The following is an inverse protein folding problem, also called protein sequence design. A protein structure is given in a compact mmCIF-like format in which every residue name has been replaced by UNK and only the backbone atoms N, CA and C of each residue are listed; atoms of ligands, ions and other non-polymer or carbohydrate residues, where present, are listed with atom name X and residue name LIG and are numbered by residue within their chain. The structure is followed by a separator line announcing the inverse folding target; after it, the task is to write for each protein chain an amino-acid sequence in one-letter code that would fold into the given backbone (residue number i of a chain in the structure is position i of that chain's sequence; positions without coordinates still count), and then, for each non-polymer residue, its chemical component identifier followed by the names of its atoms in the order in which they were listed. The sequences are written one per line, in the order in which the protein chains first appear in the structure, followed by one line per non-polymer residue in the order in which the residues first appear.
data_IF_546969613278
#
_entry.id   IF_546969613278
#
_cell.length_a   1.000
_cell.length_b   1.000
_cell.length_c   1.000
_cell.angle_alpha   90.00
_cell.angle_beta   90.00
_cell.angle_gamma   90.00
#
_symmetry.space_group_name_H-M   'P 1'
#
loop_
_entity.id
_entity.type
_entity.pdbx_description
1 polymer ?
#
# COMPACT_ATOMS: atom_id res chain seq x y z
N UNK A 1 0.92 5.43 -51.64
CA UNK A 1 1.17 5.41 -50.59
C UNK A 1 0.92 6.21 -49.72
N UNK A 2 0.14 5.95 -48.77
CA UNK A 2 -0.69 6.78 -47.59
C UNK A 2 -1.54 6.82 -47.19
N UNK A 3 -2.16 4.71 -47.59
CA UNK A 3 -3.25 4.77 -46.32
C UNK A 3 -3.21 3.49 -45.26
N UNK A 4 -2.23 3.56 -44.87
CA UNK A 4 -1.72 2.83 -43.26
C UNK A 4 -2.34 3.28 -42.26
N UNK A 5 -2.05 4.95 -42.40
CA UNK A 5 -2.33 5.65 -41.26
C UNK A 5 -3.46 6.72 -40.56
N UNK A 6 -4.67 6.74 -41.56
CA UNK A 6 -5.63 6.81 -40.96
C UNK A 6 -6.67 5.79 -40.75
N UNK A 7 -6.64 4.89 -40.92
CA UNK A 7 -7.63 3.74 -40.41
C UNK A 7 -6.88 3.64 -38.95
N UNK A 8 -5.70 3.38 -38.66
CA UNK A 8 -5.40 3.35 -36.95
C UNK A 8 -5.87 4.58 -36.53
N UNK A 9 -5.81 5.99 -37.12
CA UNK A 9 -5.88 6.74 -36.32
C UNK A 9 -8.15 6.81 -35.94
N UNK A 10 -8.54 6.45 -36.99
CA UNK A 10 -10.10 6.29 -36.83
C UNK A 10 -10.59 4.91 -35.60
N UNK A 11 -9.70 4.50 -35.78
CA UNK A 11 -10.04 2.81 -34.54
C UNK A 11 -9.55 3.40 -33.54
N UNK A 12 -8.43 4.51 -33.03
CA UNK A 12 -8.14 5.14 -32.04
C UNK A 12 -9.06 5.97 -31.62
N UNK A 13 -9.85 6.80 -32.12
CA UNK A 13 -10.68 7.32 -31.81
C UNK A 13 -12.43 6.81 -31.60
N UNK A 14 -12.43 5.61 -31.89
CA UNK A 14 -13.56 5.00 -31.70
C UNK A 14 -13.09 3.76 -30.44
N UNK A 15 -12.00 4.14 -30.03
CA UNK A 15 -12.08 3.49 -28.87
C UNK A 15 -12.91 4.49 -27.11
N UNK A 16 -13.26 4.03 -26.32
CA UNK A 16 -13.69 4.55 -25.56
C UNK A 16 -12.13 5.12 -24.59
N UNK A 17 -12.45 6.80 -24.77
CA UNK A 17 -11.49 7.06 -24.49
C UNK A 17 -10.88 6.27 -22.87
N UNK A 18 -9.68 6.01 -23.10
CA UNK A 18 -8.70 5.26 -21.32
C UNK A 18 -9.66 6.38 -20.58
N UNK A 19 -10.34 5.46 -19.84
CA UNK A 19 -10.21 6.57 -18.52
C UNK A 19 -9.10 7.26 -17.96
N UNK A 20 -8.63 8.78 -18.72
CA UNK A 20 -7.69 9.01 -17.47
C UNK A 20 -8.19 9.72 -16.08
N UNK A 21 -7.99 8.95 -14.95
CA UNK A 21 -8.63 8.78 -14.30
C UNK A 21 -8.94 9.73 -13.70
N UNK A 22 -9.02 10.99 -14.02
CA UNK A 22 -8.80 12.60 -13.53
C UNK A 22 -10.26 12.97 -14.27
N UNK A 23 -11.42 13.33 -13.29
CA UNK A 23 -12.08 14.23 -14.36
C UNK A 23 -11.96 15.78 -14.25
N UNK A 24 -13.23 16.24 -15.59
CA UNK A 24 -12.25 17.79 -16.09
C UNK A 24 -12.30 18.39 -14.89
N UNK A 25 -11.90 19.67 -14.59
CA UNK A 25 -12.06 20.86 -14.04
C UNK A 25 -13.26 21.19 -13.45
N UNK A 26 -14.52 21.05 -13.80
CA UNK A 26 -15.73 21.63 -14.01
C UNK A 26 -16.63 20.42 -13.56
N UNK A 27 -16.00 18.81 -13.17
CA UNK A 27 -16.89 17.86 -12.46
C UNK A 27 -16.19 17.70 -11.03
N UNK A 28 -14.94 18.09 -10.48
CA UNK A 28 -13.80 18.24 -9.64
C UNK A 28 -14.64 19.13 -8.27
N UNK A 29 -15.02 18.31 -7.03
CA UNK A 29 -15.41 19.07 -6.17
C UNK A 29 -14.76 19.86 -5.27
N UNK A 30 -12.68 20.52 -5.69
CA UNK A 30 -11.88 20.85 -5.00
C UNK A 30 -11.24 21.27 -6.41
N UNK A 31 -11.29 22.26 -7.09
CA UNK A 31 -10.85 22.35 -8.45
C UNK A 31 -9.12 22.54 -8.12
N UNK A 32 -8.86 23.41 -7.34
CA UNK A 32 -7.54 23.85 -6.63
C UNK A 32 -6.40 22.77 -6.51
N UNK A 33 -6.73 21.48 -5.95
CA UNK A 33 -6.30 20.67 -5.80
C UNK A 33 -5.97 19.83 -6.74
N UNK A 34 -4.65 19.07 -7.38
CA UNK A 34 -4.28 18.59 -8.72
C UNK A 34 -2.87 17.78 -8.00
N UNK A 35 -3.42 16.74 -7.15
CA UNK A 35 -1.86 15.61 -7.07
C UNK A 35 -2.27 14.41 -7.69
N UNK A 36 -2.62 14.51 -9.00
CA UNK A 36 -3.06 13.41 -9.60
C UNK A 36 -3.35 11.87 -8.82
N UNK A 37 -4.12 12.17 -7.47
CA UNK A 37 -5.02 11.12 -7.19
C UNK A 37 -6.11 11.99 -6.80
N UNK A 38 -7.19 11.63 -7.17
CA UNK A 38 -8.40 11.70 -7.27
C UNK A 38 -9.02 11.19 -5.77
N UNK A 39 -8.91 10.07 -4.87
CA UNK A 39 -9.36 10.23 -3.84
C UNK A 39 -9.16 10.94 -2.73
N UNK A 40 -7.60 11.55 -2.56
CA UNK A 40 -6.58 12.32 -2.18
C UNK A 40 -7.64 14.06 -2.26
N UNK A 41 -7.77 14.01 -3.43
CA UNK A 41 -8.01 15.37 -3.85
C UNK A 41 -9.90 15.77 -3.31
N UNK A 42 -10.75 14.08 -3.11
CA UNK A 42 -12.13 14.63 -2.71
C UNK A 42 -12.08 14.83 -1.19
N UNK A 43 -10.72 14.20 -0.61
CA UNK A 43 -10.77 14.14 1.03
C UNK A 43 -11.03 15.43 1.51
N UNK A 44 -11.76 15.43 2.85
CA UNK A 44 -12.22 16.81 3.40
C UNK A 44 -10.45 17.43 3.60
N UNK A 45 -10.77 18.79 3.87
CA UNK A 45 -9.60 19.64 3.84
C UNK A 45 -8.74 19.33 5.28
N UNK A 46 -9.60 19.08 6.58
CA UNK A 46 -8.65 18.82 7.78
C UNK A 46 -7.77 17.66 7.10
N UNK A 47 -8.30 16.36 6.68
CA UNK A 47 -7.78 15.31 6.16
C UNK A 47 -6.43 15.34 5.25
N UNK A 48 -6.84 16.10 3.93
CA UNK A 48 -5.79 16.64 2.77
C UNK A 48 -4.80 17.23 3.88
N UNK A 49 -5.16 18.32 4.08
CA UNK A 49 -4.18 19.02 5.10
C UNK A 49 -2.96 17.99 5.91
N UNK A 50 -3.62 17.04 7.07
CA UNK A 50 -3.26 16.20 7.59
C UNK A 50 -1.76 15.12 6.85
N UNK A 51 -2.63 14.42 5.53
CA UNK A 51 -1.66 13.75 4.81
C UNK A 51 -0.71 15.04 4.61
N UNK A 52 -0.42 16.17 4.16
CA UNK A 52 1.02 17.24 3.75
C UNK A 52 1.26 17.31 5.12
N UNK A 53 1.06 17.02 6.09
CA UNK A 53 1.93 17.78 7.62
C UNK A 53 2.48 16.33 7.99
N UNK A 54 1.72 15.11 7.39
CA UNK A 54 1.96 13.81 7.77
C UNK A 54 3.21 13.24 6.04
N UNK A 55 3.58 14.39 5.01
CA UNK A 55 4.78 13.93 4.17
C UNK A 55 5.91 15.00 4.08
N UNK A 56 5.73 16.14 5.06
CA UNK A 56 6.30 16.83 5.80
C UNK A 56 7.29 16.72 6.88
N UNK A 57 6.80 15.56 8.07
CA UNK A 57 7.31 15.48 8.99
C UNK A 57 6.92 16.61 10.32
N UNK A 58 6.05 17.32 9.89
CA UNK A 58 6.24 18.09 11.47
C UNK A 58 4.62 18.23 12.02
N UNK A 59 5.50 17.75 12.59
CA UNK A 59 4.71 17.45 14.04
C UNK A 59 3.56 18.34 14.86
N UNK A 60 4.14 19.73 14.68
CA UNK A 60 3.42 20.93 15.37
C UNK A 60 2.21 21.36 14.29
N UNK A 61 2.11 20.99 13.07
CA UNK A 61 0.93 20.98 12.49
C UNK A 61 0.24 19.65 12.52
N UNK A 62 0.99 18.55 12.54
CA UNK A 62 -0.17 17.25 12.96
C UNK A 62 -0.66 17.38 13.93
N UNK A 63 -0.15 18.12 14.59
CA UNK A 63 -1.00 18.67 16.60
C UNK A 63 -2.13 19.21 16.10
N UNK A 64 -1.89 20.65 15.50
CA UNK A 64 -2.52 21.40 15.45
C UNK A 64 -3.88 21.10 14.57
N UNK A 65 -3.95 19.78 13.42
CA UNK A 65 -4.94 19.69 12.64
C UNK A 65 -5.83 18.70 13.51
N UNK A 66 -5.26 17.64 14.54
CA UNK A 66 -5.74 16.47 15.20
C UNK A 66 -6.57 17.62 16.26
N UNK A 67 -5.95 18.58 16.92
CA UNK A 67 -6.73 19.59 17.80
C UNK A 67 -8.04 20.00 17.47
N UNK A 68 -7.84 20.39 15.75
CA UNK A 68 -9.02 20.80 15.04
C UNK A 68 -10.30 19.90 14.31
N UNK A 69 -9.69 18.67 15.28
CA UNK A 69 -10.58 17.35 14.58
C UNK A 69 -10.40 16.77 13.80
N UNK A 70 -9.31 16.78 13.19
CA UNK A 70 -9.21 15.64 12.61
C UNK A 70 -8.81 14.62 13.02
N UNK A 71 -9.08 13.38 11.92
CA UNK A 71 -9.29 11.91 12.17
C UNK A 71 -7.80 11.32 12.14
N UNK A 72 -7.58 10.89 12.82
CA UNK A 72 -5.97 9.79 13.41
C UNK A 72 -5.80 9.13 12.94
N UNK A 73 -6.98 8.34 12.47
CA UNK A 73 -6.73 7.15 11.78
C UNK A 73 -7.24 6.92 10.38
N UNK A 74 -7.77 7.70 9.90
CA UNK A 74 -8.20 8.06 8.54
C UNK A 74 -7.19 7.79 7.40
N UNK A 75 -7.85 7.35 6.02
CA UNK A 75 -7.21 7.05 5.33
C UNK A 75 -7.28 8.15 4.33
N UNK A 76 -5.73 8.53 4.15
CA UNK A 76 -5.41 9.42 3.28
C UNK A 76 -4.92 10.05 2.37
N UNK A 77 -4.52 8.83 1.75
CA UNK A 77 -3.67 8.53 0.34
C UNK A 77 -4.71 7.55 -0.12
N UNK A 78 -4.48 7.84 -1.70
CA UNK A 78 -4.79 6.28 -2.71
C UNK A 78 -4.67 4.57 -1.79
N UNK A 79 -3.58 4.77 -1.39
CA UNK A 79 -2.87 3.23 -0.85
C UNK A 79 -3.92 3.37 0.27
N UNK A 80 -4.97 4.25 1.02
CA UNK A 80 -5.74 4.21 2.16
C UNK A 80 -4.59 3.79 3.72
N UNK A 81 -3.98 4.38 3.15
CA UNK A 81 -2.14 4.73 4.28
C UNK A 81 -3.18 5.54 5.18
N UNK A 82 -2.84 5.66 6.90
CA UNK A 82 -3.38 5.84 7.74
C UNK A 82 -2.01 7.19 8.06
N UNK A 83 -1.98 7.84 8.92
CA UNK A 83 -0.91 8.83 9.29
C UNK A 83 -0.29 8.65 9.91
N UNK A 84 0.15 7.32 10.73
CA UNK A 84 0.69 6.13 10.93
C UNK A 84 1.66 5.35 9.92
N UNK A 85 1.01 5.07 9.02
CA UNK A 85 1.29 4.19 7.98
C UNK A 85 2.55 5.43 7.35
N UNK A 86 2.37 6.64 6.72
CA UNK A 86 2.79 7.76 6.07
C UNK A 86 3.88 7.40 7.13
N UNK A 87 4.08 7.98 8.27
CA UNK A 87 5.12 8.22 9.06
C UNK A 87 6.04 6.93 9.22
N UNK A 88 5.60 5.84 9.38
CA UNK A 88 6.36 4.75 9.23
C UNK A 88 7.48 4.72 8.31
N UNK A 89 6.33 4.74 6.69
CA UNK A 89 6.94 4.53 5.02
C UNK A 89 7.89 6.04 4.85
N UNK A 90 7.77 6.97 5.67
CA UNK A 90 8.92 8.35 5.36
C UNK A 90 10.04 7.82 6.45
N UNK A 91 9.49 7.00 7.32
CA UNK A 91 11.23 6.95 8.52
C UNK A 91 10.99 8.12 9.57
N UNK A 92 10.17 9.18 9.96
CA UNK A 92 9.94 9.68 10.61
C UNK A 92 9.78 9.19 12.36
N UNK A 93 10.71 8.92 12.63
CA UNK A 93 11.12 8.40 13.77
C UNK A 93 10.37 9.50 14.72
N UNK A 94 10.24 11.06 14.57
CA UNK A 94 10.06 11.56 15.90
C UNK A 94 8.38 11.78 15.97
N UNK A 95 7.66 11.40 14.41
CA UNK A 95 6.50 11.75 14.17
C UNK A 95 5.78 10.33 14.67
N UNK A 96 6.02 9.21 14.06
CA UNK A 96 5.82 7.87 14.71
C UNK A 96 5.83 7.85 16.52
N UNK A 97 6.93 7.79 16.84
CA UNK A 97 7.08 8.29 18.45
C UNK A 97 5.58 9.00 19.25
N UNK A 98 5.54 10.60 18.41
CA UNK A 98 4.47 11.47 19.07
C UNK A 98 3.29 10.84 18.90
N UNK A 99 2.75 10.54 17.57
CA UNK A 99 1.43 9.88 17.37
C UNK A 99 1.16 8.52 18.53
N UNK A 100 1.91 7.99 18.79
CA UNK A 100 1.98 6.53 19.67
C UNK A 100 2.09 6.92 20.88
N UNK A 101 2.42 7.70 21.43
CA UNK A 101 3.14 7.94 23.28
C UNK A 101 1.95 8.97 23.33
N UNK A 102 1.35 10.12 22.76
CA UNK A 102 0.98 11.05 23.25
C UNK A 102 -0.72 11.07 22.27
N UNK A 103 -1.07 10.47 21.16
CA UNK A 103 -1.98 10.14 20.81
C UNK A 103 -3.14 9.30 20.53
N UNK A 104 -2.22 8.01 21.02
CA UNK A 104 -2.52 6.97 21.15
C UNK A 104 -3.54 6.54 20.09
N UNK A 105 -3.00 7.05 18.79
CA UNK A 105 -3.17 5.83 17.79
C UNK A 105 -2.88 4.57 17.31
N UNK A 106 -4.12 4.00 16.62
CA UNK A 106 -4.26 2.28 16.59
C UNK A 106 -3.36 2.38 16.03
N UNK A 107 -2.32 1.07 16.66
CA UNK A 107 -1.08 0.28 15.96
C UNK A 107 -1.40 -0.66 14.78
N UNK A 108 -2.70 -1.39 15.13
CA UNK A 108 -3.24 -2.12 14.34
C UNK A 108 -4.00 -2.06 13.51
N UNK A 109 -4.30 -0.57 13.36
CA UNK A 109 -5.75 0.11 12.50
C UNK A 109 -6.08 -0.78 11.34
N UNK A 110 -6.55 0.53 10.63
CA UNK A 110 -7.21 -0.01 8.62
C UNK A 110 -5.94 -0.39 7.91
N UNK A 111 -6.38 -1.69 7.55
CA UNK A 111 -5.16 -2.06 6.47
C UNK A 111 -5.23 -1.31 4.91
N UNK A 112 -3.95 -1.02 5.25
CA UNK A 112 -4.05 -0.15 3.44
C UNK A 112 -4.50 -1.01 2.42
N UNK A 113 -4.61 -0.82 1.30
CA UNK A 113 -4.94 -1.55 -0.22
C UNK A 113 -4.12 -2.23 -0.22
N UNK A 114 -3.12 -2.33 -0.16
CA UNK A 114 -1.97 -3.38 -0.33
C UNK A 114 -2.02 -4.45 0.59
N UNK A 115 -2.75 -4.58 1.63
CA UNK A 115 -3.09 -5.41 3.02
C UNK A 115 -1.61 -5.08 3.90
N UNK A 116 -1.62 -3.87 4.20
CA UNK A 116 0.06 -3.49 5.11
C UNK A 116 -0.73 -2.82 5.98
N UNK A 117 -0.05 -3.04 7.41
CA UNK A 117 -0.19 -2.09 8.71
C UNK A 117 1.21 -0.93 8.73
N UNK A 118 0.93 -0.29 10.08
CA UNK A 118 2.13 0.55 9.57
C UNK A 118 3.62 -0.47 9.90
N UNK A 119 3.26 -1.53 10.86
CA UNK A 119 4.76 -2.11 11.01
C UNK A 119 4.91 -2.40 9.49
N UNK A 120 4.58 -3.19 9.11
CA UNK A 120 4.70 -3.91 7.55
C UNK A 120 5.57 -2.82 6.77
N UNK A 121 5.24 -1.32 6.46
CA UNK A 121 5.73 -0.26 6.05
C UNK A 121 6.67 0.16 6.56
N UNK A 122 6.59 0.04 7.93
CA UNK A 122 8.35 0.22 8.86
C UNK A 122 9.61 -1.05 8.87
N UNK A 123 8.92 -2.18 8.59
CA UNK A 123 9.91 -3.16 8.26
C UNK A 123 10.19 -4.02 7.08
N UNK A 124 9.43 -2.93 5.82
CA UNK A 124 9.51 -3.53 4.52
C UNK A 124 10.88 -1.97 4.18
N UNK A 125 10.87 -0.85 5.17
CA UNK A 125 11.92 0.30 4.53
C UNK A 125 13.00 0.52 5.40
N UNK A 126 12.83 -0.39 6.45
CA UNK A 126 14.06 -0.86 7.54
C UNK A 126 14.83 0.21 7.99
N UNK A 127 13.99 1.77 8.08
CA UNK A 127 14.39 2.90 8.42
C UNK A 127 14.65 2.62 10.35
N UNK A 128 16.31 2.94 10.38
CA UNK A 128 17.08 2.92 11.64
C UNK A 128 17.03 4.41 12.06
N UNK A 129 16.97 4.81 13.15
CA UNK A 129 17.01 5.58 14.14
C UNK A 129 18.33 6.38 14.29
N UNK A 130 18.31 7.98 13.65
CA UNK A 130 19.66 8.25 13.76
C UNK A 130 20.54 8.74 15.54
N UNK A 131 21.46 7.90 15.45
CA UNK A 131 22.14 7.56 17.05
C UNK A 131 21.40 6.39 18.19
N UNK A 132 20.66 5.34 17.47
CA UNK A 132 20.20 4.01 18.17
C UNK A 132 20.21 2.93 17.42
N UNK A 133 20.58 1.98 17.60
CA UNK A 133 20.12 0.57 16.77
C UNK A 133 18.95 0.09 16.73
N UNK A 134 17.89 0.83 17.11
CA UNK A 134 16.49 0.39 17.55
C UNK A 134 15.49 1.07 15.78
N UNK A 135 14.83 -0.18 15.17
CA UNK A 135 14.40 0.59 14.00
C UNK A 135 12.99 0.57 14.71
N UNK A 136 12.28 1.14 13.93
CA UNK A 136 10.97 1.64 13.83
C UNK A 136 9.66 0.53 14.45
N UNK A 137 10.25 -0.75 13.41
CA UNK A 137 9.73 -2.13 13.51
C UNK A 137 9.37 -2.35 14.76
N UNK A 138 10.52 -2.46 15.25
CA UNK A 138 11.08 -3.44 16.82
C UNK A 138 10.03 -2.39 17.70
N UNK A 139 10.55 -1.35 17.82
CA UNK A 139 9.98 -0.06 18.43
C UNK A 139 7.89 -0.74 18.72
N UNK A 140 7.78 -0.64 17.30
CA UNK A 140 6.19 -0.79 17.05
C UNK A 140 5.77 -2.65 17.58
N UNK A 141 6.64 -3.61 17.38
CA UNK A 141 6.95 -5.00 18.37
C UNK A 141 6.96 -4.86 19.51
N UNK A 142 7.54 -3.59 20.01
CA UNK A 142 7.29 -4.10 22.05
C UNK A 142 6.56 -3.63 22.54
N UNK A 143 5.57 -2.44 21.57
CA UNK A 143 4.11 -2.03 21.50
C UNK A 143 3.23 -3.09 21.46
N UNK A 144 3.47 -3.93 21.14
CA UNK A 144 2.28 -5.45 20.26
C UNK A 144 2.05 -5.56 19.05
N UNK A 145 2.49 -4.58 18.70
CA UNK A 145 2.00 -4.64 17.28
C UNK A 145 2.38 -6.04 16.46
N UNK A 146 2.00 -6.44 15.46
CA UNK A 146 2.71 -7.66 14.88
C UNK A 146 2.59 -7.61 13.02
N UNK A 147 3.13 -8.19 12.56
CA UNK A 147 3.18 -8.32 10.93
C UNK A 147 2.50 -8.90 10.35
N UNK A 148 1.68 -8.32 9.44
CA UNK A 148 0.92 -9.22 8.05
C UNK A 148 1.66 -10.37 7.61
N UNK A 149 1.38 -11.00 7.01
CA UNK A 149 1.92 -12.15 5.90
C UNK A 149 2.73 -11.37 5.12
N UNK A 150 2.69 -10.13 4.33
CA UNK A 150 3.08 -9.44 3.25
C UNK A 150 4.45 -8.72 4.41
N UNK A 151 3.67 -8.50 5.51
CA UNK A 151 5.04 -7.88 5.65
C UNK A 151 5.84 -8.16 6.44
N UNK A 152 5.43 -9.47 7.18
CA UNK A 152 6.50 -10.44 7.46
C UNK A 152 7.72 -11.02 6.72
N UNK A 153 7.57 -11.51 5.04
CA UNK A 153 8.18 -11.58 4.06
C UNK A 153 9.10 -10.53 3.72
N UNK A 154 8.95 -8.82 3.43
CA UNK A 154 9.41 -7.73 3.16
C UNK A 154 10.40 -7.55 4.52
N UNK A 155 9.93 -7.51 5.85
CA UNK A 155 11.16 -7.58 7.01
C UNK A 155 11.93 -8.62 7.59
N UNK A 156 11.31 -9.85 6.74
CA UNK A 156 12.41 -10.93 6.65
C UNK A 156 11.92 -11.68 8.20
N UNK A 157 11.33 -11.43 8.43
CA UNK A 157 10.71 -11.97 10.00
C UNK A 157 10.18 -13.70 9.71
N UNK A 158 11.26 -15.02 10.00
CA UNK A 158 11.28 -16.18 10.10
C UNK A 158 10.70 -16.86 10.69
N UNK A 159 10.28 -16.42 11.64
CA UNK A 159 9.14 -17.18 12.91
C UNK A 159 8.17 -17.10 12.61
N UNK A 160 7.95 -15.66 12.36
CA UNK A 160 6.38 -14.97 11.75
C UNK A 160 6.03 -15.74 10.77
N UNK A 161 6.90 -15.91 9.84
CA UNK A 161 6.53 -16.38 8.33
C UNK A 161 6.30 -18.16 8.58
N UNK A 162 7.14 -19.01 9.24
CA UNK A 162 6.71 -20.16 9.82
C UNK A 162 5.29 -20.32 10.09
N UNK A 163 4.90 -19.76 11.38
CA UNK A 163 3.28 -19.64 12.32
C UNK A 163 2.40 -19.21 11.29
N UNK A 164 2.56 -18.54 9.85
CA UNK A 164 1.30 -18.30 8.62
C UNK A 164 1.38 -19.54 8.08
N UNK A 165 2.94 -20.32 7.29
CA UNK A 165 2.75 -21.43 7.22
C UNK A 165 2.25 -22.67 8.09
N UNK A 166 2.50 -22.62 9.33
CA UNK A 166 1.79 -23.70 9.90
C UNK A 166 0.01 -23.48 10.13
N UNK A 167 -0.28 -21.96 9.91
CA UNK A 167 -1.76 -21.74 9.77
C UNK A 167 -1.95 -22.22 8.60
N UNK A 168 -1.63 -22.64 7.81
CA UNK A 168 -2.27 -22.69 6.34
C UNK A 168 -2.07 -21.62 5.26
N UNK A 169 -1.24 -21.24 5.41
CA UNK A 169 -1.58 -19.90 4.92
C UNK A 169 -0.83 -20.51 3.00
N UNK A 170 -1.47 -19.94 2.39
CA UNK A 170 -0.49 -20.51 0.87
C UNK A 170 0.74 -19.88 0.80
N UNK A 171 1.97 -20.26 0.28
CA UNK A 171 3.29 -20.09 -0.01
C UNK A 171 3.13 -19.04 -1.25
N UNK A 172 2.12 -20.10 -1.90
CA UNK A 172 2.09 -19.56 -3.72
C UNK A 172 1.04 -18.26 -3.81
N UNK A 173 0.41 -17.73 -2.83
CA UNK A 173 -0.68 -16.62 -3.34
C UNK A 173 -0.01 -15.36 -3.70
N UNK A 174 -0.33 -14.77 -4.42
CA UNK A 174 0.33 -13.54 -5.29
C UNK A 174 -1.13 -12.14 -4.75
N UNK A 175 -0.03 -11.17 -4.71
CA UNK A 175 -0.56 -9.75 -4.08
C UNK A 175 -1.03 -9.19 -5.41
N UNK A 176 -2.36 -8.70 -6.48
CA UNK A 176 -2.17 -7.74 -6.98
C UNK A 176 -1.96 -6.27 -6.95
N UNK A 177 -1.80 -6.12 -6.23
CA UNK A 177 -1.67 -4.49 -5.54
C UNK A 177 -0.31 -4.52 -5.55
N UNK A 178 0.42 -5.29 -5.08
CA UNK A 178 1.78 -5.16 -5.49
C UNK A 178 2.74 -5.81 -6.48
N UNK A 179 2.26 -5.50 -7.73
CA UNK A 179 3.06 -6.25 -8.91
C UNK A 179 2.47 -7.34 -8.64
N UNK A 180 1.67 -8.35 -8.21
CA UNK A 180 1.75 -10.08 -7.99
C UNK A 180 2.35 -10.11 -7.84
N UNK A 181 3.12 -10.01 -6.98
CA UNK A 181 4.40 -10.71 -5.88
C UNK A 181 3.88 -11.71 -5.14
N UNK A 182 4.67 -13.02 -5.02
CA UNK A 182 4.76 -13.52 -4.24
C UNK A 182 5.09 -13.42 -2.49
N UNK A 183 5.10 -14.46 -2.22
CA UNK A 183 6.02 -14.15 -0.42
C UNK A 183 7.34 -14.05 -0.60
N UNK A 184 8.17 -15.30 -1.75
CA UNK A 184 9.70 -15.40 -1.87
C UNK A 184 10.13 -13.82 -3.03
N UNK A 185 9.03 -13.07 -3.63
CA UNK A 185 9.22 -12.40 -4.31
C UNK A 185 9.64 -11.23 -3.49
N UNK A 186 8.58 -10.85 -2.25
CA UNK A 186 8.26 -9.95 -1.61
C UNK A 186 10.02 -9.92 -0.71
N UNK A 187 10.20 -11.54 -0.25
CA UNK A 187 11.55 -11.09 0.79
C UNK A 187 12.90 -11.11 -0.14
N UNK A 188 12.51 -10.98 -1.66
CA UNK A 188 14.44 -10.77 -2.58
C UNK A 188 14.21 -9.06 -2.61
N UNK A 189 12.70 -8.62 -2.61
CA UNK A 189 12.66 -7.22 -2.79
C UNK A 189 12.92 -6.58 -1.80
N UNK A 190 12.75 -6.60 -0.13
CA UNK A 190 13.33 -6.41 0.93
C UNK A 190 14.55 -6.83 1.51
N UNK A 191 15.46 -7.46 0.19
CA UNK A 191 16.60 -7.36 0.58
C UNK A 191 17.22 -8.90 1.85
N UNK A 192 16.10 -9.78 2.40
CA UNK A 192 15.64 -10.18 2.92
C UNK A 192 16.31 -11.74 2.88
N UNK A 193 17.55 -12.54 2.15
CA UNK A 193 18.09 -13.33 1.78
C UNK A 193 17.73 -14.95 2.56
N UNK A 194 18.03 -14.41 3.80
CA UNK A 194 17.80 -16.15 4.84
C UNK A 194 15.86 -16.11 4.21
N UNK A 195 15.30 -15.13 4.59
CA UNK A 195 13.60 -15.26 4.40
C UNK A 195 13.22 -15.98 2.36
N UNK A 196 14.07 -14.97 2.04
CA UNK A 196 13.76 -15.76 0.53
C UNK A 196 13.90 -17.23 0.09
N UNK A 197 15.52 -17.65 0.80
CA UNK A 197 15.56 -19.00 0.85
C UNK A 197 15.26 -20.11 1.38
N UNK A 198 14.19 -19.64 3.67
CA UNK A 198 13.32 -20.32 3.37
C UNK A 198 12.09 -20.84 3.19
N UNK A 199 11.39 -19.66 1.97
CA UNK A 199 10.51 -19.85 1.54
C UNK A 199 10.57 -20.77 0.10
N UNK A 200 11.75 -20.82 -0.50
CA UNK A 200 11.79 -21.54 -1.21
C UNK A 200 12.18 -22.75 -0.89
N UNK A 201 12.67 -23.24 0.46
CA UNK A 201 12.80 -24.56 0.64
C UNK A 201 11.20 -24.97 1.37
N UNK A 202 10.60 -24.38 1.15
CA UNK A 202 9.08 -25.07 1.47
C UNK A 202 8.39 -24.68 0.34
N UNK A 203 8.69 -24.67 -0.81
CA UNK A 203 8.56 -24.55 -2.25
C UNK A 203 7.75 -23.59 -2.57
N UNK A 204 8.41 -21.96 -2.50
CA UNK A 204 7.90 -21.12 -2.59
C UNK A 204 8.62 -20.75 -3.89
N UNK A 205 7.75 -20.70 -5.18
CA UNK A 205 8.07 -20.67 -6.59
C UNK A 205 8.81 -18.83 -6.54
N UNK A 206 10.02 -19.34 -7.32
CA UNK A 206 10.60 -17.80 -7.92
C UNK A 206 10.33 -17.41 -9.17
N UNK A 207 9.84 -16.43 -9.28
CA UNK A 207 9.09 -16.04 -10.33
C UNK A 207 10.55 -15.16 -11.52
N UNK A 208 10.50 -15.77 -12.30
CA UNK A 208 11.33 -14.90 -13.67
C UNK A 208 10.83 -13.98 -14.31
N UNK A 209 10.98 -12.47 -14.32
CA UNK A 209 10.27 -11.88 -14.52
C UNK A 209 10.86 -11.42 -15.79
N UNK A 210 10.64 -10.69 -16.54
CA UNK A 210 11.48 -9.64 -17.73
C UNK A 210 10.93 -8.19 -17.59
N UNK A 211 9.59 -8.25 -16.84
CA UNK A 211 9.13 -6.59 -16.36
C UNK A 211 8.95 -6.57 -14.99
N UNK A 212 8.57 -5.52 -14.23
CA UNK A 212 7.45 -5.55 -13.14
C UNK A 212 6.16 -5.84 -12.97
N UNK A 213 5.71 -6.35 -14.17
CA UNK A 213 4.51 -6.83 -14.66
C UNK A 213 4.30 -8.00 -15.45
N UNK A 214 4.50 -9.16 -14.88
CA UNK A 214 4.21 -10.73 -15.30
C UNK A 214 3.20 -10.58 -16.39
N UNK A 215 2.25 -10.33 -17.67
CA UNK A 215 1.80 -10.65 -18.01
C UNK A 215 1.34 -12.35 -19.02
N UNK A 216 0.68 -12.99 -18.28
CA UNK A 216 0.75 -14.43 -18.80
C UNK A 216 -0.89 -14.78 -18.75
N UNK A 217 -1.89 -13.80 -18.95
CA UNK A 217 -3.42 -14.31 -18.71
C UNK A 217 -4.28 -13.46 -18.97
N UNK A 218 -4.96 -13.27 -20.16
CA UNK A 218 -5.90 -12.29 -20.59
C UNK A 218 -6.72 -11.49 -19.41
N UNK A 219 -7.12 -12.19 -17.95
CA UNK A 219 -7.08 -10.86 -17.41
C UNK A 219 -6.51 -9.91 -17.08
N UNK A 220 -5.48 -9.90 -18.10
CA UNK A 220 -4.51 -8.49 -17.81
C UNK A 220 -5.31 -7.41 -18.34
N UNK A 221 -6.44 -7.65 -19.04
CA UNK A 221 -7.74 -6.25 -19.57
C UNK A 221 -8.62 -6.32 -19.48
N UNK A 222 -8.89 -6.88 -17.98
CA UNK A 222 -10.41 -6.77 -17.52
C UNK A 222 -9.72 -5.80 -16.01
N UNK A 223 -11.53 -5.15 -16.43
CA UNK A 223 -11.64 -4.03 -15.33
C UNK A 223 -11.29 -4.60 -14.09
N UNK A 224 -11.46 -4.08 -12.88
CA UNK A 224 -11.51 -4.37 -11.60
C UNK A 224 -10.06 -4.26 -10.69
N UNK A 225 -9.07 -3.87 -10.96
CA UNK A 225 -7.67 -4.38 -10.24
C UNK A 225 -7.42 -4.15 -8.93
N UNK A 226 -8.28 -3.34 -8.06
CA UNK A 226 -7.84 -2.71 -6.92
C UNK A 226 -8.00 -3.29 -5.87
N UNK A 227 -9.00 -3.86 -5.62
CA UNK A 227 -9.89 -4.41 -4.40
C UNK A 227 -10.25 -4.94 -3.82
N UNK A 228 -10.19 -6.49 -4.85
CA UNK A 228 -10.88 -8.02 -5.00
C UNK A 228 -10.21 -8.51 -3.97
N UNK A 229 -9.05 -8.11 -2.93
CA UNK A 229 -8.73 -9.07 -1.90
C UNK A 229 -9.21 -8.16 -0.81
N UNK A 230 -9.39 -6.84 -0.58
CA UNK A 230 -10.44 -5.86 0.65
C UNK A 230 -11.85 -6.39 0.88
N UNK A 231 -12.20 -6.38 -0.71
CA UNK A 231 -13.68 -7.38 -0.63
C UNK A 231 -13.72 -9.06 0.13
N UNK A 232 -13.02 -9.32 -0.18
CA UNK A 232 -12.67 -10.84 0.58
C UNK A 232 -12.68 -10.72 2.10
N UNK A 233 -11.78 -9.74 2.83
CA UNK A 233 -11.52 -9.43 3.76
C UNK A 233 -12.58 -8.83 4.53
N UNK A 234 -13.31 -8.23 3.84
CA UNK A 234 -14.98 -7.03 4.34
C UNK A 234 -16.09 -8.68 3.92
N UNK A 235 -15.80 -9.65 3.58
CA UNK A 235 -17.33 -10.84 3.21
C UNK A 235 -17.91 -10.67 2.03
N UNK A 236 -17.58 -10.03 0.74
CA UNK A 236 -18.02 -10.25 -0.40
C UNK A 236 -17.81 -10.89 -1.35
N UNK A 237 -18.50 -11.65 -1.76
CA UNK A 237 -18.33 -12.83 -2.75
C UNK A 237 -17.78 -12.56 -4.39
N UNK A 238 -16.98 -13.55 -4.79
CA UNK A 238 -16.40 -13.21 -6.14
C UNK A 238 -17.33 -12.84 -7.39
N UNK A 239 -17.67 -12.15 -8.32
CA UNK A 239 -18.68 -11.71 -9.11
C UNK A 239 -19.42 -10.27 -8.63
N UNK A 240 -19.21 -9.32 -8.02
CA UNK A 240 -19.75 -8.02 -7.24
C UNK A 240 -19.35 -6.77 -7.81
N UNK A 241 -18.22 -7.31 -8.12
CA UNK A 241 -17.04 -5.96 -8.56
C UNK A 241 -16.89 -5.76 -9.87
N UNK A 242 -17.19 -6.76 -10.85
CA UNK A 242 -17.43 -6.57 -12.34
C UNK A 242 -18.38 -5.63 -13.14
N UNK A 243 -19.12 -4.50 -12.05
CA UNK A 243 -20.33 -4.27 -12.52
C UNK A 243 -20.45 -2.57 -12.08
N UNK A 244 -19.36 -2.09 -11.50
CA UNK A 244 -18.99 -0.79 -11.49
C UNK A 244 -17.78 0.01 -12.81
#
# INVERSE_FOLDING_TARGET
MAAGSSVWADLFNQLPATPTDYPPLDERKYPERFTDDIFRDELPELEFRLEEACVKGSIQEVHDLILKGADKNAPLDKELKTPLMIACQLGWFHLVKWLVEFEGVDLDGPVSRCGFRAIDYAGKEQFRWPNEEVEIADYLRSLGSNYTWWGACFAGDIPRIDEFLQNGQDINEVNPVLWNYNAVDCAIHGGCGKAAQFLVARGGIITVRNCHIPVWEDMLWSLGRGDAFMYKEMGFEEGTFTKL
#
